data_IF_774440619692
#
_entry.id   IF_774440619692
#
_cell.length_a   1.000
_cell.length_b   1.000
_cell.length_c   1.000
_cell.angle_alpha   90.00
_cell.angle_beta   90.00
_cell.angle_gamma   90.00
#
_symmetry.space_group_name_H-M   'P 1'
#
loop_
_entity.id
_entity.type
_entity.pdbx_description
1 polymer ?
#
# COMPACT_ATOMS: atom_id res chain seq x y z
N UNK A 1 9.29 -30.79 14.24
CA UNK A 1 8.55 -29.91 14.53
C UNK A 1 9.30 -28.67 14.55
N UNK A 2 9.13 -27.62 13.69
CA UNK A 2 10.23 -26.24 13.87
C UNK A 2 9.38 -25.67 15.11
N UNK A 3 10.04 -25.27 16.47
CA UNK A 3 9.95 -24.66 17.21
C UNK A 3 9.99 -23.04 17.40
N UNK A 4 8.78 -22.18 17.40
CA UNK A 4 9.04 -20.87 17.17
C UNK A 4 8.88 -20.26 18.54
N UNK A 5 9.45 -18.83 18.30
CA UNK A 5 9.56 -18.18 19.72
C UNK A 5 8.39 -17.87 20.24
N UNK A 6 8.11 -18.28 21.92
CA UNK A 6 6.61 -18.05 22.64
C UNK A 6 6.01 -16.60 22.19
N UNK A 7 6.94 -15.40 21.87
CA UNK A 7 6.22 -14.66 21.50
C UNK A 7 5.41 -14.90 20.03
N UNK A 8 5.89 -15.50 19.29
CA UNK A 8 5.01 -15.44 17.70
C UNK A 8 3.62 -15.89 17.91
N UNK A 9 3.45 -16.75 19.06
CA UNK A 9 2.05 -17.48 19.49
C UNK A 9 1.06 -16.42 19.89
N UNK A 10 1.47 -14.68 20.56
CA UNK A 10 1.13 -13.95 20.61
C UNK A 10 0.54 -13.22 20.04
N UNK A 11 1.60 -13.06 18.47
CA UNK A 11 1.10 -12.27 17.34
C UNK A 11 -0.54 -12.17 16.86
N UNK A 12 -1.25 -11.45 17.13
CA UNK A 12 -2.61 -11.14 16.34
C UNK A 12 -2.18 -10.91 14.85
N UNK A 13 -2.91 -11.59 13.69
CA UNK A 13 -3.10 -10.74 12.81
C UNK A 13 -4.25 -9.73 12.95
N UNK A 14 -4.63 -9.01 11.69
CA UNK A 14 -5.11 -7.43 11.61
C UNK A 14 -6.45 -8.35 11.24
N UNK A 15 -7.49 -7.80 12.36
CA UNK A 15 -8.88 -8.54 12.09
C UNK A 15 -9.62 -8.61 10.95
N UNK A 16 -9.67 -7.47 10.61
CA UNK A 16 -9.96 -6.69 9.24
C UNK A 16 -10.31 -7.90 8.38
N UNK A 17 -8.28 -8.49 8.36
CA UNK A 17 -8.28 -9.60 6.70
C UNK A 17 -8.63 -10.67 7.24
N UNK A 18 -8.22 -11.31 8.64
CA UNK A 18 -9.43 -12.48 9.02
C UNK A 18 -10.82 -12.70 8.52
N UNK A 19 -11.62 -11.78 8.82
CA UNK A 19 -13.04 -11.30 8.12
C UNK A 19 -12.66 -11.73 6.92
N UNK A 20 -12.30 -10.89 6.18
CA UNK A 20 -12.16 -11.33 4.47
C UNK A 20 -11.48 -12.48 4.09
N UNK A 21 -10.70 -12.91 4.89
CA UNK A 21 -10.39 -14.32 4.29
C UNK A 21 -11.91 -15.76 4.83
N UNK A 22 -12.24 -14.75 5.60
CA UNK A 22 -13.48 -15.97 5.99
C UNK A 22 -14.77 -15.87 5.22
N UNK A 23 -14.57 -14.68 4.85
CA UNK A 23 -16.11 -14.23 3.69
C UNK A 23 -15.78 -14.93 2.36
N UNK A 24 -14.40 -14.76 1.83
CA UNK A 24 -13.97 -15.88 0.66
C UNK A 24 -14.42 -17.15 0.89
N UNK A 25 -13.95 -17.41 1.86
CA UNK A 25 -14.04 -19.02 1.98
C UNK A 25 -15.84 -19.37 2.03
N UNK A 26 -16.30 -18.95 2.27
CA UNK A 26 -18.23 -18.89 2.25
C UNK A 26 -18.46 -18.62 1.53
N UNK A 27 -17.72 -17.78 0.39
CA UNK A 27 -18.01 -17.39 -1.19
C UNK A 27 -17.79 -18.35 -1.62
N UNK A 28 -16.54 -19.19 -1.80
CA UNK A 28 -15.89 -20.67 -2.03
C UNK A 28 -17.37 -21.65 -1.99
N UNK A 29 -17.85 -21.24 -1.15
CA UNK A 29 -19.25 -22.60 -0.56
C UNK A 29 -20.31 -22.30 -1.45
N UNK A 30 -20.37 -20.83 -2.11
CA UNK A 30 -21.59 -20.71 -2.55
C UNK A 30 -22.56 -19.81 -2.29
N UNK A 31 -21.90 -18.94 -0.79
CA UNK A 31 -22.41 -18.11 0.17
C UNK A 31 -22.79 -16.76 -0.55
N UNK A 32 -23.75 -16.30 -0.72
CA UNK A 32 -23.47 -14.87 -1.40
C UNK A 32 -23.14 -13.81 0.29
N UNK A 33 -22.44 -13.29 0.15
CA UNK A 33 -21.44 -12.33 1.12
C UNK A 33 -21.61 -10.72 1.04
N UNK A 34 -22.09 -10.05 1.65
CA UNK A 34 -22.13 -8.39 1.89
C UNK A 34 -20.87 -7.89 2.23
N UNK A 35 -19.55 -7.46 1.27
CA UNK A 35 -18.42 -7.44 1.85
C UNK A 35 -18.27 -5.54 2.64
N UNK A 36 -18.29 -5.61 4.14
CA UNK A 36 -17.90 -4.28 4.68
C UNK A 36 -16.71 -4.27 5.65
N UNK A 37 -15.69 -5.29 5.34
CA UNK A 37 -14.61 -5.25 6.35
C UNK A 37 -13.45 -4.84 5.99
N UNK A 38 -13.43 -4.39 4.23
CA UNK A 38 -12.17 -3.06 3.89
C UNK A 38 -12.69 -3.03 3.11
N UNK A 39 -12.52 -1.25 3.20
CA UNK A 39 -12.52 0.14 2.55
C UNK A 39 -11.75 -0.31 0.95
N UNK A 40 -12.13 -0.53 0.11
CA UNK A 40 -11.46 0.17 -1.21
C UNK A 40 -12.24 1.45 -2.33
N UNK A 41 -11.76 1.82 -3.18
CA UNK A 41 -12.33 2.56 -4.28
C UNK A 41 -13.05 1.50 -5.15
N UNK A 42 -14.50 2.20 -5.52
CA UNK A 42 -14.99 1.22 -6.30
C UNK A 42 -14.78 1.10 -7.88
N UNK A 43 -13.81 2.19 -8.36
CA UNK A 43 -13.19 2.37 -9.13
C UNK A 43 -11.66 2.46 -9.46
N UNK A 44 -11.44 2.15 -10.88
CA UNK A 44 -9.91 1.74 -11.29
C UNK A 44 -9.09 3.01 -11.22
N UNK A 45 -7.31 3.00 -11.41
CA UNK A 45 -6.76 4.23 -11.35
C UNK A 45 -7.28 4.45 -12.73
N UNK A 46 -6.90 5.91 -12.62
CA UNK A 46 -6.89 6.94 -13.97
C UNK A 46 -5.96 6.17 -14.83
N UNK A 47 -6.62 6.49 -16.78
CA UNK A 47 -5.46 6.04 -17.16
C UNK A 47 -4.16 6.19 -17.80
N UNK A 48 -3.94 7.91 -17.08
CA UNK A 48 -3.04 8.10 -17.41
C UNK A 48 -1.85 7.77 -16.42
N UNK A 49 -2.67 6.88 -14.99
CA UNK A 49 -1.76 6.82 -13.97
C UNK A 49 -1.11 5.08 -14.21
N UNK A 50 -2.37 4.01 -14.93
CA UNK A 50 -2.01 2.97 -15.57
C UNK A 50 -0.71 3.08 -16.91
N UNK A 51 -1.10 4.22 -17.49
CA UNK A 51 -0.10 4.22 -18.78
C UNK A 51 1.32 4.43 -18.54
N UNK A 52 1.58 5.21 -17.41
CA UNK A 52 2.72 5.80 -16.75
C UNK A 52 3.41 4.64 -15.87
N UNK A 53 2.62 3.83 -15.50
CA UNK A 53 2.87 2.95 -15.07
C UNK A 53 3.48 1.40 -16.06
N UNK A 54 2.62 1.23 -16.99
CA UNK A 54 3.15 0.61 -18.17
C UNK A 54 4.18 1.12 -19.07
N UNK A 55 4.48 1.85 -19.26
CA UNK A 55 5.82 2.77 -19.49
C UNK A 55 6.98 3.06 -18.92
N UNK A 56 6.97 3.29 -17.61
CA UNK A 56 7.93 2.94 -16.35
C UNK A 56 8.45 1.25 -16.47
N UNK A 57 7.66 0.58 -16.73
CA UNK A 57 7.75 -0.89 -16.63
C UNK A 57 8.68 -1.21 -18.08
N UNK A 58 8.06 -1.06 -19.07
CA UNK A 58 8.74 -1.16 -20.29
C UNK A 58 9.67 -0.59 -20.55
N UNK A 59 10.19 0.54 -19.70
CA UNK A 59 11.87 1.22 -19.96
C UNK A 59 12.66 0.56 -19.03
N UNK A 60 12.34 -0.47 -18.27
CA UNK A 60 13.12 -1.16 -17.52
C UNK A 60 13.10 -0.58 -16.00
N UNK A 61 11.97 0.15 -15.28
CA UNK A 61 12.09 0.94 -14.44
C UNK A 61 11.90 0.19 -13.22
N UNK A 62 11.81 -0.72 -13.43
CA UNK A 62 11.77 -2.14 -12.17
C UNK A 62 12.48 -2.56 -11.25
N UNK A 63 13.80 -1.82 -11.01
CA UNK A 63 14.90 -2.04 -10.26
C UNK A 63 14.79 -1.46 -8.45
N UNK A 64 15.77 -1.96 -7.83
CA UNK A 64 16.27 -1.32 -6.97
C UNK A 64 16.03 0.20 -6.64
N UNK A 65 15.53 0.96 -6.13
CA UNK A 65 15.27 2.61 -5.86
C UNK A 65 16.08 2.57 -4.65
N UNK A 66 16.90 3.89 -4.49
CA UNK A 66 17.23 4.70 -2.98
C UNK A 66 16.08 4.24 -1.73
N UNK A 67 15.88 3.94 -0.91
CA UNK A 67 15.55 3.54 0.63
C UNK A 67 14.11 4.04 0.96
N UNK A 68 14.59 5.48 0.80
CA UNK A 68 13.80 6.46 0.89
C UNK A 68 12.44 7.04 -0.14
N UNK A 69 12.91 5.85 -1.16
CA UNK A 69 12.05 6.64 -2.50
C UNK A 69 12.83 7.16 -3.50
N UNK A 70 12.53 6.85 -4.94
CA UNK A 70 12.86 7.72 -6.18
C UNK A 70 13.06 9.19 -5.47
N UNK A 71 14.19 9.85 -6.15
CA UNK A 71 14.38 11.11 -5.88
C UNK A 71 12.98 12.55 -6.72
N UNK A 72 12.70 11.61 -7.48
CA UNK A 72 11.84 13.01 -8.58
C UNK A 72 10.47 12.69 -7.99
N UNK A 73 10.26 11.64 -7.20
CA UNK A 73 8.96 11.06 -6.69
C UNK A 73 8.78 12.53 -5.19
N UNK A 74 10.03 12.01 -4.33
CA UNK A 74 9.97 12.66 -3.13
C UNK A 74 10.08 14.62 -3.38
N UNK A 75 10.54 14.89 -4.65
CA UNK A 75 10.64 16.26 -4.80
C UNK A 75 9.65 16.62 -5.30
N UNK A 76 8.74 15.41 -6.35
CA UNK A 76 7.18 16.17 -6.56
C UNK A 76 5.85 16.19 -5.53
N UNK A 77 6.17 15.07 -4.45
CA UNK A 77 5.06 14.77 -3.31
C UNK A 77 5.48 16.37 -2.28
N UNK A 78 6.87 16.46 -1.99
CA UNK A 78 7.15 17.88 -1.32
C UNK A 78 6.82 19.09 -2.24
N UNK A 79 6.74 18.98 -2.78
CA UNK A 79 5.74 20.50 -3.84
C UNK A 79 4.14 19.98 -3.57
N UNK A 80 4.11 18.98 -3.91
CA UNK A 80 2.27 18.57 -4.07
C UNK A 80 1.71 19.21 -2.72
N UNK A 81 2.30 18.67 -1.40
CA UNK A 81 2.44 18.95 -0.02
C UNK A 81 2.69 20.56 0.28
N UNK A 82 3.88 21.11 -0.11
CA UNK A 82 3.85 22.60 0.45
C UNK A 82 2.23 23.20 -0.61
N UNK A 83 2.08 23.15 -2.13
CA UNK A 83 1.18 24.02 -2.53
C UNK A 83 -0.45 23.27 -2.26
N UNK A 84 -0.74 22.41 -1.72
CA UNK A 84 -1.86 21.57 -1.01
C UNK A 84 -2.52 22.01 -0.23
N UNK A 85 -1.52 22.12 0.98
CA UNK A 85 -1.56 22.01 2.74
C UNK A 85 -0.97 23.24 2.97
N UNK A 86 -0.14 23.89 1.98
CA UNK A 86 0.58 25.12 3.02
C UNK A 86 1.49 24.96 3.84
N UNK A 87 2.17 23.79 3.91
CA UNK A 87 3.32 23.36 4.59
C UNK A 87 4.56 23.76 3.87
N UNK A 88 5.67 24.46 4.25
CA UNK A 88 6.71 23.94 3.75
C UNK A 88 7.58 22.75 4.18
N UNK A 89 7.96 21.80 3.34
CA UNK A 89 7.90 20.28 3.02
C UNK A 89 9.28 20.19 1.78
N UNK A 90 10.50 20.15 2.49
CA UNK A 90 11.53 19.26 1.58
C UNK A 90 11.39 18.03 1.46
N UNK A 91 11.65 17.50 0.14
CA UNK A 91 12.08 16.45 -0.32
C UNK A 91 12.97 15.31 0.63
N UNK A 92 13.93 15.66 1.76
CA UNK A 92 14.47 14.99 2.84
C UNK A 92 13.49 14.75 3.77
N UNK A 93 12.49 15.18 3.74
CA UNK A 93 11.24 15.05 4.77
C UNK A 93 10.59 13.79 4.29
N UNK A 94 10.80 13.35 3.13
CA UNK A 94 9.58 12.35 2.65
C UNK A 94 10.25 11.37 2.32
N UNK A 95 9.88 10.68 3.04
CA UNK A 95 10.23 8.90 2.86
C UNK A 95 8.68 8.08 2.09
N UNK A 96 8.90 7.67 1.21
CA UNK A 96 7.90 6.59 0.35
C UNK A 96 7.71 5.06 0.82
N UNK A 97 6.55 4.32 1.16
CA UNK A 97 6.15 3.02 1.56
C UNK A 97 5.32 2.49 0.79
N UNK A 98 5.50 1.51 0.74
CA UNK A 98 4.60 0.51 -0.01
C UNK A 98 3.31 0.17 0.82
N UNK A 99 2.21 1.37 0.63
CA UNK A 99 1.65 1.85 1.74
C UNK A 99 1.29 1.97 3.28
N UNK A 100 0.47 2.63 3.63
CA UNK A 100 0.63 3.28 4.91
C UNK A 100 0.59 2.39 5.82
N UNK A 101 0.68 1.25 6.28
CA UNK A 101 0.76 0.04 6.92
C UNK A 101 2.26 0.02 7.49
N UNK A 102 3.35 0.48 6.32
CA UNK A 102 4.23 -0.22 6.24
C UNK A 102 5.25 1.54 7.00
N UNK A 103 4.16 2.37 7.25
CA UNK A 103 4.91 4.08 7.92
C UNK A 103 4.60 4.12 9.30
N UNK A 104 3.71 2.89 9.68
CA UNK A 104 3.26 3.32 11.31
C UNK A 104 4.27 2.83 11.83
N UNK A 105 4.41 3.26 13.53
CA UNK A 105 5.25 2.93 14.91
C UNK A 105 4.83 1.56 15.02
#
# INVERSE_FOLDING_TARGET
>A
MTRLATRVAQLTGEGALAVFSRAKELEGQGRSIIHLELGEPDFHAAAPVVDSLRNAVASGRDRYCATRGIPALREEIARYLSRTRQLTVQADQVLVAPGCKMARP
#
